data_IF_012492497219
#
_entry.id   IF_012492497219
#
_cell.length_a   1.000
_cell.length_b   1.000
_cell.length_c   1.000
_cell.angle_alpha   90.00
_cell.angle_beta   90.00
_cell.angle_gamma   90.00
#
_symmetry.space_group_name_H-M   'P 1'
#
loop_
_entity.id
_entity.type
_entity.pdbx_description
1 polymer ?
#
# COMPACT_ATOMS: atom_id res chain seq x y z
N UNK A 1 10.22 -2.17 15.91
CA UNK A 1 11.61 -2.88 15.57
C UNK A 1 11.76 -2.56 14.49
N UNK A 2 12.67 -1.36 13.89
CA UNK A 2 12.40 -1.27 12.23
C UNK A 2 13.21 -2.36 11.75
N UNK A 3 13.19 -3.44 11.09
CA UNK A 3 14.33 -4.40 10.40
C UNK A 3 14.30 -3.51 9.46
N UNK A 4 15.71 -3.50 9.70
CA UNK A 4 16.54 -3.04 8.11
C UNK A 4 17.03 -3.75 7.00
N UNK A 5 16.76 -4.08 6.00
CA UNK A 5 17.25 -5.42 5.27
C UNK A 5 18.86 -4.75 4.78
N UNK A 6 19.12 -6.13 5.27
CA UNK A 6 20.90 -5.69 4.74
C UNK A 6 21.11 -6.37 3.43
N UNK A 7 21.93 -5.43 2.56
CA UNK A 7 22.13 -5.35 1.24
C UNK A 7 23.86 -5.92 1.77
N UNK A 8 24.09 -6.88 2.10
CA UNK A 8 25.27 -7.84 2.31
C UNK A 8 26.09 -7.91 1.70
N UNK A 9 26.05 -6.96 0.63
CA UNK A 9 27.21 -7.53 -1.44
C UNK A 9 27.82 -6.31 -1.86
N UNK A 10 27.65 -5.38 -1.23
CA UNK A 10 28.44 -3.76 -1.95
C UNK A 10 29.28 -3.32 -1.69
N UNK A 11 29.84 -3.84 0.08
CA UNK A 11 30.61 -2.73 0.74
C UNK A 11 32.08 -3.43 0.96
N UNK A 12 32.79 -3.74 -0.31
CA UNK A 12 34.45 -3.79 -0.27
C UNK A 12 35.18 -3.06 -1.07
N UNK A 13 34.53 -1.97 -1.42
CA UNK A 13 35.29 -1.05 -2.33
C UNK A 13 34.21 -0.53 -2.50
N UNK A 14 34.09 1.30 -1.21
CA UNK A 14 34.78 2.65 -1.97
C UNK A 14 34.54 3.69 -0.98
N UNK A 15 34.73 4.78 -0.65
CA UNK A 15 35.21 5.25 0.46
C UNK A 15 33.90 6.60 0.28
N UNK A 16 32.82 6.41 -0.18
CA UNK A 16 31.56 7.48 -0.07
C UNK A 16 30.47 6.50 -0.26
N UNK A 17 29.86 5.95 1.01
CA UNK A 17 28.30 5.88 1.23
C UNK A 17 27.57 6.47 1.30
N UNK A 18 26.75 7.42 0.50
CA UNK A 18 25.34 7.67 0.54
C UNK A 18 24.79 6.08 0.84
N UNK A 19 24.78 5.65 1.97
CA UNK A 19 23.59 4.68 2.51
C UNK A 19 22.22 5.24 2.12
N UNK A 20 21.47 5.12 0.94
CA UNK A 20 19.83 4.69 0.22
C UNK A 20 19.48 4.03 1.55
N UNK A 21 18.73 4.38 2.92
CA UNK A 21 18.36 3.62 3.67
C UNK A 21 17.01 2.92 3.26
N UNK A 22 16.83 1.93 3.31
CA UNK A 22 15.78 0.97 2.47
C UNK A 22 15.59 0.24 4.13
N UNK A 23 14.38 0.59 4.18
CA UNK A 23 13.65 -0.13 5.33
C UNK A 23 12.93 -1.47 4.86
N UNK A 24 12.98 -2.27 5.68
CA UNK A 24 12.10 -3.70 4.97
C UNK A 24 11.01 -3.52 5.26
N UNK A 25 10.08 -2.09 6.37
CA UNK A 25 8.97 -1.71 6.84
C UNK A 25 8.57 -1.62 5.54
N UNK A 26 9.23 -1.17 4.49
CA UNK A 26 8.34 -0.13 3.37
C UNK A 26 8.22 -0.73 2.14
N UNK A 27 9.28 -2.07 2.22
CA UNK A 27 9.16 -2.87 1.30
C UNK A 27 8.05 -3.99 1.28
N UNK A 28 7.36 -4.03 2.86
CA UNK A 28 6.34 -5.11 3.01
C UNK A 28 4.81 -3.76 2.74
N UNK A 29 5.18 -3.23 3.08
CA UNK A 29 3.97 -1.80 2.58
C UNK A 29 4.18 -1.92 1.42
N UNK A 30 5.20 -1.71 0.47
CA UNK A 30 4.91 -1.56 -1.09
C UNK A 30 4.47 -2.99 -1.69
N UNK A 31 4.73 -4.35 -1.24
CA UNK A 31 3.69 -5.53 -1.89
C UNK A 31 2.67 -5.47 -1.54
N UNK A 32 2.38 -5.12 -0.14
CA UNK A 32 0.75 -5.71 0.53
C UNK A 32 -0.44 -4.72 -0.72
N UNK A 33 0.11 -3.72 -0.65
CA UNK A 33 -0.56 -2.79 -1.40
C UNK A 33 -0.59 -3.15 -2.90
N UNK A 34 0.67 -3.38 -3.59
CA UNK A 34 0.57 -4.19 -5.06
C UNK A 34 -0.61 -5.29 -4.85
N UNK A 35 -0.54 -6.28 -3.74
CA UNK A 35 -1.24 -7.07 -4.09
C UNK A 35 -2.44 -7.12 -3.92
N UNK A 36 -2.94 -5.71 -2.76
CA UNK A 36 -4.08 -5.65 -2.43
C UNK A 36 -4.45 -4.82 -3.85
N UNK A 37 -4.02 -4.11 -4.47
CA UNK A 37 -4.61 -3.28 -5.74
C UNK A 37 -4.72 -4.81 -6.85
N UNK A 38 -3.76 -5.32 -7.17
CA UNK A 38 -3.71 -6.37 -8.02
C UNK A 38 -5.29 -7.46 -7.73
N UNK A 39 -5.35 -7.78 -6.29
CA UNK A 39 -6.84 -8.24 -6.30
C UNK A 39 -8.11 -7.22 -6.58
N UNK A 40 -8.21 -6.12 -6.31
CA UNK A 40 -9.00 -5.27 -6.87
C UNK A 40 -9.69 -5.14 -7.93
N UNK A 41 -8.16 -5.39 -8.75
CA UNK A 41 -8.92 -5.53 -10.21
C UNK A 41 -9.62 -6.73 -10.78
N UNK A 42 -9.01 -7.74 -10.00
CA UNK A 42 -9.60 -8.86 -10.47
C UNK A 42 -9.02 -9.45 -12.00
N UNK A 43 -10.03 -9.99 -12.46
CA UNK A 43 -9.14 -10.24 -14.13
C UNK A 43 -9.63 -9.47 -15.70
N UNK A 44 -9.60 -7.98 -14.70
CA UNK A 44 -9.79 -6.99 -15.83
C UNK A 44 -8.39 -6.57 -15.97
N UNK A 45 -7.75 -7.04 -17.82
CA UNK A 45 -6.92 -6.36 -18.13
C UNK A 45 -6.95 -4.88 -18.78
N UNK A 46 -7.67 -3.85 -18.36
CA UNK A 46 -8.33 -2.36 -18.50
C UNK A 46 -6.87 -1.97 -18.52
N UNK A 47 -6.24 -0.65 -18.86
CA UNK A 47 -5.12 -0.39 -18.51
C UNK A 47 -5.79 0.67 -17.91
N UNK A 48 -6.04 0.50 -16.43
CA UNK A 48 -6.65 1.84 -15.40
C UNK A 48 -5.64 2.50 -14.89
N UNK A 49 -5.61 3.82 -14.85
CA UNK A 49 -4.58 4.35 -14.42
C UNK A 49 -3.67 4.29 -13.13
N UNK A 50 -3.91 3.20 -12.70
CA UNK A 50 -3.55 2.71 -11.39
C UNK A 50 -2.32 2.20 -11.85
N UNK A 51 -1.33 2.13 -12.45
CA UNK A 51 0.48 1.86 -12.61
C UNK A 51 1.08 2.25 -10.96
N UNK A 52 1.14 1.30 -10.22
CA UNK A 52 1.69 0.94 -8.81
C UNK A 52 3.13 0.45 -9.45
N UNK A 53 4.29 0.49 -9.45
CA UNK A 53 5.60 -0.13 -9.70
C UNK A 53 6.16 -0.45 -8.53
N UNK A 54 6.68 -1.42 -8.23
CA UNK A 54 7.84 -2.37 -6.66
C UNK A 54 9.15 -1.07 -6.85
N UNK A 55 9.48 -0.72 -7.81
CA UNK A 55 10.82 -0.03 -7.73
C UNK A 55 10.55 1.75 -7.36
N UNK A 56 9.03 2.21 -7.14
CA UNK A 56 8.62 3.44 -6.48
C UNK A 56 8.14 3.66 -5.47
N UNK A 57 8.53 4.58 -4.70
CA UNK A 57 7.46 5.00 -3.09
C UNK A 57 6.06 5.24 -3.49
N UNK A 58 5.11 4.67 -2.99
CA UNK A 58 3.78 5.23 -2.64
C UNK A 58 3.64 6.68 -2.68
N UNK A 59 4.35 7.27 -1.53
CA UNK A 59 4.07 8.69 -1.41
C UNK A 59 4.97 9.66 -1.94
N UNK A 60 6.10 8.87 -2.06
CA UNK A 60 7.23 10.58 -3.29
C UNK A 60 6.73 10.14 -4.68
N UNK A 61 6.77 8.87 -5.11
CA UNK A 61 6.07 8.85 -6.40
C UNK A 61 4.97 8.85 -6.63
N UNK A 62 3.81 9.28 -6.03
CA UNK A 62 2.44 9.73 -5.82
C UNK A 62 1.73 8.79 -6.75
N UNK A 63 1.79 7.62 -6.46
CA UNK A 63 0.65 6.40 -6.74
C UNK A 63 -0.61 6.73 -6.37
N UNK A 64 -1.08 6.74 -7.82
CA UNK A 64 -2.49 7.19 -8.09
C UNK A 64 -3.46 6.52 -7.06
N UNK A 65 -4.49 7.40 -6.30
CA UNK A 65 -4.92 6.57 -5.02
C UNK A 65 -4.86 6.74 -3.78
N UNK A 66 -3.15 6.61 -3.70
CA UNK A 66 -2.53 6.59 -2.22
C UNK A 66 -2.29 8.63 -2.19
N UNK A 67 -2.78 8.65 -0.60
CA UNK A 67 -2.72 9.90 -0.12
C UNK A 67 -2.18 9.65 1.15
N UNK A 68 -1.05 10.35 1.58
CA UNK A 68 0.28 10.39 2.92
C UNK A 68 0.15 11.65 3.08
N UNK A 69 0.96 11.54 4.81
CA UNK A 69 0.51 12.76 5.21
C UNK A 69 2.14 13.45 5.18
N UNK A 70 2.41 14.11 6.29
CA UNK A 70 3.81 15.37 6.07
C UNK A 70 4.67 14.08 6.54
N UNK A 71 4.03 13.00 7.01
CA UNK A 71 5.54 12.27 7.82
C UNK A 71 5.44 10.66 6.84
N UNK A 72 5.14 10.96 6.04
CA UNK A 72 5.08 9.50 4.78
C UNK A 72 4.57 8.82 5.30
N UNK A 73 3.43 8.67 5.68
CA UNK A 73 2.04 7.52 6.17
C UNK A 73 1.23 7.81 5.60
N UNK A 74 0.93 6.39 4.94
CA UNK A 74 -0.15 6.71 4.41
C UNK A 74 -1.80 6.50 4.82
N UNK A 75 -2.59 7.82 4.74
CA UNK A 75 -3.48 7.92 5.63
C UNK A 75 -5.05 7.66 4.91
N UNK A 76 -5.04 7.82 3.36
CA UNK A 76 -6.13 7.32 2.37
C UNK A 76 -5.59 6.40 1.39
N UNK A 77 -6.42 5.57 1.20
CA UNK A 77 -6.73 4.64 -0.55
C UNK A 77 -8.28 5.05 -1.21
N UNK A 78 -7.82 6.22 -2.16
CA UNK A 78 -9.54 6.76 -2.51
C UNK A 78 -9.54 6.02 -4.01
N UNK A 79 -10.11 5.00 -4.25
CA UNK A 79 -10.25 4.48 -5.52
C UNK A 79 -11.50 4.85 -6.19
N UNK A 80 -12.58 5.85 -5.98
CA UNK A 80 -13.35 5.91 -6.48
C UNK A 80 -13.90 6.33 -8.12
N UNK A 81 -14.24 5.35 -8.65
CA UNK A 81 -14.88 5.12 -10.58
C UNK A 81 -13.43 4.65 -10.55
N UNK A 82 -12.15 3.83 -10.23
CA UNK A 82 -11.52 3.76 -10.84
C UNK A 82 -11.91 2.46 -11.65
N UNK A 83 -13.03 1.65 -11.98
CA UNK A 83 -13.77 0.61 -12.65
C UNK A 83 -13.26 -0.63 -12.23
N UNK A 84 -12.51 -0.70 -10.84
CA UNK A 84 -12.31 -1.91 -10.14
C UNK A 84 -13.63 -3.25 -10.18
N UNK A 85 -13.33 -4.41 -10.44
CA UNK A 85 -14.29 -5.61 -10.30
C UNK A 85 -13.85 -6.53 -9.72
N UNK A 86 -12.68 -6.62 -8.65
CA UNK A 86 -12.36 -8.10 -8.14
C UNK A 86 -12.86 -7.96 -6.59
N UNK A 87 -12.21 -8.38 -5.33
CA UNK A 87 -12.59 -8.74 -4.52
C UNK A 87 -11.55 -7.90 -3.40
N UNK A 88 -12.67 -7.18 -2.13
CA UNK A 88 -11.94 -6.84 -1.53
C UNK A 88 -11.04 -7.91 -0.25
N UNK A 89 -10.21 -7.62 0.16
CA UNK A 89 -9.28 -7.97 1.21
C UNK A 89 -8.50 -7.25 2.34
N UNK A 90 -9.75 -7.15 3.28
CA UNK A 90 -9.46 -5.57 4.37
C UNK A 90 -8.28 -6.41 5.32
N UNK A 91 -8.15 -7.35 5.19
CA UNK A 91 -6.97 -7.74 6.66
C UNK A 91 -5.59 -8.27 5.93
N UNK A 92 -5.26 -8.04 4.16
CA UNK A 92 -3.95 -7.43 3.70
C UNK A 92 -3.65 -5.76 4.26
N UNK A 93 -4.74 -4.98 4.33
CA UNK A 93 -4.17 -3.65 4.72
C UNK A 93 -4.30 -4.00 6.69
N UNK A 94 -4.86 -4.42 7.15
CA UNK A 94 -5.22 -4.11 8.60
C UNK A 94 -4.55 -5.48 9.48
N UNK A 95 -4.12 -6.26 9.16
CA UNK A 95 -2.80 -6.77 9.57
C UNK A 95 -1.74 -6.22 9.44
N UNK A 96 -1.28 -5.61 8.81
CA UNK A 96 0.31 -5.07 8.29
C UNK A 96 0.28 -3.83 9.35
N UNK A 97 0.83 -3.93 10.33
CA UNK A 97 1.11 -2.47 11.44
C UNK A 97 1.06 -1.28 10.73
N UNK A 98 2.02 -0.76 10.12
CA UNK A 98 1.94 0.69 9.13
C UNK A 98 1.29 1.00 9.08
N UNK A 99 0.15 0.08 7.81
CA UNK A 99 -1.20 0.81 7.32
C UNK A 99 -2.20 0.30 8.54
N UNK A 100 -2.26 -0.40 9.74
CA UNK A 100 -3.52 -0.41 10.60
C UNK A 100 -3.57 0.67 11.35
N UNK A 101 -2.18 1.27 11.79
CA UNK A 101 -1.66 2.33 12.50
C UNK A 101 -2.16 3.82 11.71
N UNK A 102 -2.05 3.71 10.85
CA UNK A 102 -1.99 5.04 9.68
C UNK A 102 -3.04 5.21 8.75
N UNK A 103 -3.87 4.21 8.77
CA UNK A 103 -4.68 4.19 7.43
C UNK A 103 -6.25 4.74 8.04
N UNK A 104 -6.51 5.65 7.74
CA UNK A 104 -8.20 6.66 7.87
C UNK A 104 -9.01 6.42 7.41
N UNK A 105 -9.08 6.57 6.03
CA UNK A 105 -9.94 6.57 4.70
C UNK A 105 -9.82 5.66 3.62
N UNK A 106 -10.66 4.53 3.53
CA UNK A 106 -11.01 3.68 2.15
C UNK A 106 -12.07 4.50 1.58
N UNK A 107 -11.99 4.10 -0.02
CA UNK A 107 -13.03 4.48 -0.87
C UNK A 107 -13.38 3.58 -1.86
N UNK A 108 -14.22 2.98 -2.06
CA UNK A 108 -14.40 1.71 -3.02
C UNK A 108 -15.22 2.38 -4.07
N UNK A 109 -15.95 3.24 -3.47
CA UNK A 109 -17.29 4.00 -3.85
C UNK A 109 -17.39 3.84 -6.01
N UNK A 110 -18.25 3.44 -6.62
CA UNK A 110 -18.35 3.47 -7.99
C UNK A 110 -17.31 2.79 -8.78
N UNK A 111 -17.08 1.35 -7.84
CA UNK A 111 -16.71 0.46 -8.57
C UNK A 111 -17.47 -1.02 -8.45
N UNK A 112 -17.33 -1.89 -8.97
CA UNK A 112 -18.06 -3.38 -9.23
C UNK A 112 -17.23 -4.23 -7.97
N UNK A 113 -16.67 -3.98 -7.12
CA UNK A 113 -16.39 -4.41 -6.05
C UNK A 113 -17.30 -5.63 -5.15
N UNK A 114 -16.28 -6.82 -5.16
CA UNK A 114 -17.28 -7.98 -4.34
C UNK A 114 -16.37 -8.33 -2.98
N UNK A 115 -16.69 -9.42 -2.33
CA UNK A 115 -16.47 -9.98 -0.95
C UNK A 115 -17.06 -8.93 -0.01
N UNK A 116 -16.23 -9.56 1.40
CA UNK A 116 -17.26 -9.49 2.69
C UNK A 116 -16.16 -8.30 3.82
N UNK A 117 -16.44 -7.32 3.99
CA UNK A 117 -15.23 -6.94 5.20
C UNK A 117 -15.52 -7.72 6.07
N UNK A 118 -14.32 -8.56 6.63
CA UNK A 118 -13.85 -8.90 7.54
C UNK A 118 -13.90 -8.70 8.72
N UNK A 119 -13.53 -9.54 9.59
CA UNK A 119 -13.36 -9.16 11.35
C UNK A 119 -11.91 -8.34 11.38
N UNK A 120 -11.17 -8.22 10.47
CA UNK A 120 -9.54 -7.84 10.69
C UNK A 120 -9.13 -6.40 10.76
N UNK A 121 -11.03 -5.96 9.87
CA UNK A 121 -11.32 -4.28 9.84
C UNK A 121 -10.68 -3.70 11.16
N UNK A 122 -11.56 -4.63 12.25
CA UNK A 122 -11.04 -3.92 13.77
C UNK A 122 -9.63 -3.87 13.60
N UNK A 123 -8.53 -4.04 13.28
CA UNK A 123 -6.85 -3.96 13.82
C UNK A 123 -6.84 -2.61 12.79
N UNK A 124 -7.68 -1.72 12.05
CA UNK A 124 -7.26 -0.75 11.22
C UNK A 124 -7.85 0.45 12.51
N UNK A 125 -7.25 0.83 13.12
CA UNK A 125 -8.33 1.60 14.92
C UNK A 125 -8.41 2.97 14.35
N UNK A 126 -7.80 3.33 13.02
CA UNK A 126 -7.76 4.96 12.40
C UNK A 126 -8.64 4.71 11.81
N UNK A 127 -9.30 3.84 10.78
CA UNK A 127 -10.00 3.87 9.99
C UNK A 127 -11.09 4.79 10.27
N UNK A 128 -11.51 5.57 10.00
CA UNK A 128 -13.15 6.59 10.57
C UNK A 128 -14.13 6.46 9.02
N UNK A 129 -13.71 6.30 8.08
CA UNK A 129 -14.34 5.71 6.72
C UNK A 129 -14.62 4.79 5.85
N UNK A 130 -14.82 4.33 5.56
CA UNK A 130 -15.05 3.18 4.68
C UNK A 130 -16.25 3.22 3.69
N UNK A 131 -15.91 3.59 2.44
CA UNK A 131 -17.30 3.51 1.63
C UNK A 131 -16.95 2.58 0.44
#
# INVERSE_FOLDING_TARGET
MEMICNILLVFLVTPFFLLNMISCEDDEVKRTLIQFLTQLRGQQNNSSSLVWKPDTDPCKDHWNGVYCDAQMSIKKLDFYRFNLSGTLDVALLCNLQPLAESLTFLSLDDNNISGEITSEIKNCKQLTRLH
#
